data_IF_357104589974
#
_entry.id   IF_357104589974
#
_cell.length_a   1.000
_cell.length_b   1.000
_cell.length_c   1.000
_cell.angle_alpha   90.00
_cell.angle_beta   90.00
_cell.angle_gamma   90.00
#
_symmetry.space_group_name_H-M   'P 1'
#
loop_
_entity.id
_entity.type
_entity.pdbx_description
1 polymer ?
#
# COMPACT_ATOMS: atom_id res chain seq x y z
N UNK A 1 -0.46 4.53 -21.41
CA UNK A 1 0.86 4.30 -21.90
C UNK A 1 1.00 4.02 -24.12
N UNK A 2 1.28 4.76 -24.79
CA UNK A 2 1.55 4.41 -26.08
C UNK A 2 1.53 2.70 -26.16
N UNK A 3 0.61 2.29 -26.93
CA UNK A 3 0.86 0.33 -27.46
C UNK A 3 2.07 0.23 -27.77
N UNK A 4 3.24 0.74 -28.38
CA UNK A 4 4.07 0.62 -29.23
C UNK A 4 5.31 0.90 -28.20
N UNK A 5 4.95 0.86 -26.59
CA UNK A 5 6.19 1.50 -25.79
C UNK A 5 5.96 0.29 -24.84
N UNK A 6 4.85 -0.52 -24.82
CA UNK A 6 4.38 -1.06 -23.97
C UNK A 6 5.75 -2.34 -23.74
N UNK A 7 6.25 -2.99 -24.48
CA UNK A 7 7.23 -3.98 -25.08
C UNK A 7 8.40 -3.35 -23.98
N UNK A 8 8.76 -2.50 -24.52
CA UNK A 8 9.99 -2.24 -24.02
C UNK A 8 9.96 -1.63 -22.67
N UNK A 9 8.98 -1.01 -22.24
CA UNK A 9 8.80 -0.79 -20.61
C UNK A 9 8.65 -2.40 -19.88
N UNK A 10 7.97 -3.06 -20.31
CA UNK A 10 8.05 -3.93 -19.56
C UNK A 10 9.36 -4.81 -19.46
N UNK A 11 10.38 -4.77 -20.17
CA UNK A 11 11.43 -5.61 -20.73
C UNK A 11 12.41 -4.49 -19.67
N UNK A 12 12.31 -3.04 -19.74
CA UNK A 12 13.29 -2.75 -18.75
C UNK A 12 12.62 -2.32 -17.12
N UNK A 13 11.88 -2.18 -17.24
CA UNK A 13 11.01 -1.42 -15.92
C UNK A 13 10.48 -2.99 -14.52
N UNK A 14 9.68 -3.76 -15.71
CA UNK A 14 8.88 -4.86 -14.99
C UNK A 14 9.35 -6.29 -15.55
N UNK A 15 10.53 -6.86 -15.95
CA UNK A 15 10.99 -7.86 -16.45
C UNK A 15 10.48 -9.21 -16.17
N UNK A 16 10.32 -9.12 -14.40
CA UNK A 16 9.11 -10.04 -14.07
C UNK A 16 7.35 -9.57 -14.79
N UNK A 17 7.38 -9.45 -15.33
CA UNK A 17 5.98 -9.30 -16.07
C UNK A 17 5.86 -9.01 -17.13
N UNK A 18 6.74 -9.33 -18.22
CA UNK A 18 6.85 -9.44 -19.95
C UNK A 18 6.60 -10.13 -20.51
N UNK A 19 6.56 -11.55 -19.85
CA UNK A 19 5.76 -12.69 -20.79
C UNK A 19 4.77 -13.28 -19.62
N UNK A 20 3.81 -12.41 -19.03
CA UNK A 20 2.59 -12.66 -18.53
C UNK A 20 1.14 -12.61 -19.80
N UNK A 21 0.54 -13.32 -19.68
CA UNK A 21 -0.81 -13.54 -20.38
C UNK A 21 -1.84 -12.05 -20.35
N UNK A 22 -2.91 -12.17 -21.01
CA UNK A 22 -3.56 -10.65 -20.79
C UNK A 22 -4.61 -11.07 -19.85
N UNK A 23 -4.91 -12.75 -19.26
CA UNK A 23 -5.77 -12.60 -18.19
C UNK A 23 -4.95 -11.85 -17.33
N UNK A 24 -3.94 -11.87 -16.89
CA UNK A 24 -2.75 -11.63 -15.95
C UNK A 24 -3.39 -9.32 -15.63
N UNK A 25 -3.32 -9.47 -16.75
CA UNK A 25 -3.46 -7.74 -16.87
C UNK A 25 -5.21 -7.49 -16.69
N UNK A 26 -6.00 -8.53 -16.92
CA UNK A 26 -7.19 -7.94 -17.05
C UNK A 26 -7.28 -8.12 -15.28
N UNK A 27 -6.86 -9.08 -14.41
CA UNK A 27 -6.74 -9.25 -13.30
C UNK A 27 -6.37 -8.22 -12.38
N UNK A 28 -5.07 -7.58 -13.16
CA UNK A 28 -4.08 -6.33 -12.59
C UNK A 28 -4.49 -5.94 -12.61
N UNK A 29 -5.98 -5.28 -13.19
CA UNK A 29 -6.48 -4.11 -14.02
C UNK A 29 -7.89 -3.68 -12.72
N UNK A 30 -8.13 -4.85 -12.34
CA UNK A 30 -9.82 -4.92 -11.47
C UNK A 30 -9.19 -4.64 -10.09
N UNK A 31 -8.03 -5.55 -9.93
CA UNK A 31 -7.48 -5.01 -8.33
C UNK A 31 -7.08 -3.99 -8.07
N UNK A 32 -6.50 -3.08 -9.43
CA UNK A 32 -6.34 -1.70 -8.86
C UNK A 32 -7.24 -0.75 -9.02
N UNK A 33 -8.16 -0.77 -9.48
CA UNK A 33 -9.44 -0.83 -9.84
C UNK A 33 -10.56 -0.51 -8.44
N UNK A 34 -10.12 -1.70 -7.75
CA UNK A 34 -10.72 -2.04 -6.82
C UNK A 34 -10.19 -1.54 -5.28
N UNK A 35 -9.03 -0.91 -5.70
CA UNK A 35 -7.98 -0.75 -4.50
C UNK A 35 -8.70 0.88 -3.91
N UNK A 36 -8.63 1.17 -2.87
CA UNK A 36 -8.83 1.75 -2.05
C UNK A 36 -7.89 3.04 -2.21
N UNK A 37 -8.40 4.03 -3.34
CA UNK A 37 -7.94 5.01 -3.70
C UNK A 37 -7.39 6.00 -2.69
N UNK A 38 -6.28 6.56 -3.01
CA UNK A 38 -5.77 7.96 -1.73
C UNK A 38 -6.48 8.30 -0.91
N UNK A 39 -7.57 9.34 -1.94
CA UNK A 39 -8.84 9.95 -1.45
C UNK A 39 -9.50 9.07 -0.43
N UNK A 40 -10.09 7.99 -0.18
CA UNK A 40 -10.63 6.92 0.87
C UNK A 40 -9.73 6.80 2.14
N UNK A 41 -8.26 6.52 1.91
CA UNK A 41 -7.27 6.77 3.11
C UNK A 41 -8.33 8.29 4.04
N UNK A 42 -7.95 9.60 2.98
CA UNK A 42 -8.15 10.20 4.27
C UNK A 42 -9.01 10.47 4.32
N UNK A 43 -10.60 10.20 4.67
CA UNK A 43 -11.86 9.98 5.45
C UNK A 43 -11.99 9.92 6.79
N UNK A 44 -10.41 9.45 7.23
CA UNK A 44 -10.21 9.30 8.74
C UNK A 44 -9.69 10.60 9.32
N UNK A 45 -10.50 11.50 10.67
CA UNK A 45 -10.33 12.56 11.25
C UNK A 45 -8.90 12.14 11.81
N UNK A 46 -7.82 12.93 11.75
CA UNK A 46 -6.69 12.96 11.96
C UNK A 46 -5.70 11.81 11.81
N UNK A 47 -5.92 10.62 10.77
CA UNK A 47 -5.34 9.12 10.38
C UNK A 47 -4.10 10.34 9.87
N UNK A 48 -3.98 10.98 8.69
CA UNK A 48 -3.04 11.65 8.14
C UNK A 48 -2.13 12.23 9.09
N UNK A 49 -2.68 12.44 10.23
CA UNK A 49 -1.52 13.35 11.20
C UNK A 49 -0.71 12.81 12.05
N UNK A 50 -1.56 11.09 12.25
CA UNK A 50 -0.72 9.89 13.07
C UNK A 50 0.30 9.38 11.75
N UNK A 51 -0.27 9.38 10.46
CA UNK A 51 0.77 8.27 9.31
C UNK A 51 1.63 9.11 8.96
N UNK A 52 2.12 10.69 9.10
CA UNK A 52 2.81 11.55 9.35
C UNK A 52 3.16 11.37 10.10
N UNK A 53 2.82 11.37 11.33
CA UNK A 53 4.00 11.51 12.26
C UNK A 53 4.71 10.10 12.85
N UNK A 54 4.62 8.92 12.51
CA UNK A 54 5.13 7.26 12.58
C UNK A 54 5.76 7.75 11.45
N UNK A 55 5.73 7.70 10.19
CA UNK A 55 7.02 7.94 9.32
C UNK A 55 7.73 8.81 9.29
N UNK A 56 7.47 9.88 9.68
CA UNK A 56 8.64 10.90 10.30
C UNK A 56 9.30 10.44 11.54
N UNK A 57 8.84 9.85 12.31
CA UNK A 57 9.78 9.08 13.71
C UNK A 57 10.67 8.33 13.12
N UNK A 58 10.17 7.03 11.93
CA UNK A 58 10.95 6.38 12.15
C UNK A 58 12.54 6.94 10.93
N UNK A 59 12.01 7.93 10.05
CA UNK A 59 12.77 9.08 9.55
C UNK A 59 13.66 9.26 10.29
N UNK A 60 13.68 9.83 11.48
CA UNK A 60 14.17 10.77 11.97
C UNK A 60 15.45 10.20 13.13
N UNK A 61 14.76 8.40 12.91
CA UNK A 61 15.88 7.45 13.68
C UNK A 61 16.63 6.69 12.48
N UNK A 62 16.53 7.31 11.41
CA UNK A 62 17.46 6.51 10.15
C UNK A 62 17.08 5.59 10.09
N UNK A 63 15.78 4.80 10.16
CA UNK A 63 15.16 3.28 10.02
C UNK A 63 14.37 3.06 8.77
N UNK A 64 14.29 2.19 7.65
CA UNK A 64 13.79 2.00 6.72
C UNK A 64 12.40 2.05 7.07
N UNK A 65 11.91 2.63 5.50
CA UNK A 65 9.95 2.45 5.84
C UNK A 65 9.72 0.86 5.59
N UNK A 66 10.35 0.09 6.02
CA UNK A 66 10.00 -1.37 5.78
C UNK A 66 9.69 -1.52 7.61
N UNK A 67 9.99 -0.84 8.65
CA UNK A 67 9.93 -1.01 10.06
C UNK A 67 8.46 -0.31 9.86
N UNK A 68 7.79 0.36 9.37
CA UNK A 68 6.36 0.77 9.54
C UNK A 68 5.32 -0.04 9.17
N UNK A 69 6.08 -0.83 7.77
CA UNK A 69 5.00 -2.26 7.31
C UNK A 69 4.74 -3.55 8.08
N UNK A 70 6.38 -3.89 8.47
CA UNK A 70 6.21 -4.96 9.33
C UNK A 70 6.17 -4.74 10.80
N UNK A 71 6.64 -4.32 11.54
CA UNK A 71 6.09 -4.17 13.05
C UNK A 71 4.87 -2.81 13.38
N UNK A 72 5.05 -1.58 12.79
CA UNK A 72 4.40 -0.58 13.49
C UNK A 72 2.76 -0.70 12.90
N UNK A 73 2.38 -1.44 11.46
CA UNK A 73 1.52 -1.57 11.17
C UNK A 73 0.49 -2.95 11.98
N UNK A 74 1.03 -3.81 12.30
CA UNK A 74 1.14 -5.42 12.72
C UNK A 74 0.59 -4.99 14.54
N UNK A 75 1.66 -4.15 14.55
CA UNK A 75 1.46 -3.67 16.67
C UNK A 75 0.12 -2.83 16.54
N UNK A 76 -0.51 -1.70 15.24
CA UNK A 76 -1.18 -1.29 15.89
C UNK A 76 -3.01 -2.05 15.50
N UNK A 77 -2.72 -3.06 14.80
CA UNK A 77 -3.78 -3.98 14.57
C UNK A 77 -4.06 -4.36 15.61
N UNK A 78 -3.11 -5.18 16.39
CA UNK A 78 -3.11 -5.97 17.65
C UNK A 78 -3.91 -5.31 18.51
N UNK A 79 -3.54 -3.89 19.11
CA UNK A 79 -4.07 -2.58 20.14
C UNK A 79 -5.20 -2.80 19.60
N UNK A 80 -5.77 -2.22 18.38
CA UNK A 80 -7.46 -1.96 17.91
C UNK A 80 -7.79 -4.22 18.41
N UNK A 81 -7.54 -4.08 18.38
CA UNK A 81 -8.22 -5.70 18.24
C UNK A 81 -8.44 -6.04 20.07
N UNK A 82 -7.16 -5.89 20.31
CA UNK A 82 -7.38 -6.53 21.72
C UNK A 82 -7.90 -5.41 23.01
N UNK A 83 -7.07 -4.48 22.84
CA UNK A 83 -7.62 -3.07 24.07
C UNK A 83 -8.61 -2.65 23.58
N UNK A 84 -8.99 -2.37 22.06
CA UNK A 84 -10.45 -1.72 21.81
C UNK A 84 -11.13 -2.35 21.54
N UNK A 85 -11.14 -3.60 21.14
CA UNK A 85 -12.04 -4.50 21.11
C UNK A 85 -12.82 -4.26 20.07
N UNK A 86 -12.12 -3.85 18.81
CA UNK A 86 -12.82 -2.74 17.59
C UNK A 86 -12.46 -4.07 16.68
N UNK A 87 -13.08 -4.15 15.43
CA UNK A 87 -12.63 -4.80 14.04
C UNK A 87 -11.30 -3.70 13.57
N UNK A 88 -10.54 -3.87 13.60
CA UNK A 88 -9.56 -2.96 12.92
C UNK A 88 -8.86 -3.02 10.98
N UNK A 89 -10.14 -4.05 10.88
CA UNK A 89 -10.50 -4.01 8.82
C UNK A 89 -11.19 -2.91 7.82
N UNK A 90 -11.56 -1.86 9.09
CA UNK A 90 -12.00 -0.06 8.57
C UNK A 90 -10.79 0.78 8.77
N UNK A 91 -9.52 0.31 9.15
CA UNK A 91 -8.87 1.66 9.66
C UNK A 91 -7.21 1.67 9.59
N UNK A 92 -7.05 0.09 8.45
CA UNK A 92 -5.82 -0.43 7.76
C UNK A 92 -5.94 -0.05 5.89
#
# INVERSE_FOLDING_TARGET
MKPSKMKDHLERVHPDKKNKDVEFFKVLKEKIRNQPNLKSFFKAPGGLKASYTISLNIAKKAQSYTIGEEIVIPAIKEVIETVMKKDSEPVL
#
